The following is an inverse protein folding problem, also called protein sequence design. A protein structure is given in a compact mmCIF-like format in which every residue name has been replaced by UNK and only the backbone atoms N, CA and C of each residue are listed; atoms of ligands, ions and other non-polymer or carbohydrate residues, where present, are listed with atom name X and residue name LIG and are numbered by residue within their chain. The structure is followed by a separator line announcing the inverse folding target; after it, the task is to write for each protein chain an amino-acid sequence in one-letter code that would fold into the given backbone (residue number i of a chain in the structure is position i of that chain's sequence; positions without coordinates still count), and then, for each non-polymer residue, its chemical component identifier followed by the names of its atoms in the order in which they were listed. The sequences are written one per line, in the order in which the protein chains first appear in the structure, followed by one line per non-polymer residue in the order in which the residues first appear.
data_IF_105282951719
#
_entry.id   IF_105282951719
#
_cell.length_a   1.000
_cell.length_b   1.000
_cell.length_c   1.000
_cell.angle_alpha   90.00
_cell.angle_beta   90.00
_cell.angle_gamma   90.00
#
_symmetry.space_group_name_H-M   'P 1'
#
loop_
_entity.id
_entity.type
_entity.pdbx_description
1 polymer ?
#
# COMPACT_ATOMS: atom_id res chain seq x y z
N UNK A 1 10.29 -9.67 26.21
CA UNK A 1 9.64 -10.22 24.79
C UNK A 1 9.47 -8.49 24.04
N UNK A 2 9.79 -7.74 23.58
CA UNK A 2 10.13 -6.60 23.16
C UNK A 2 9.43 -7.05 21.62
N UNK A 3 8.41 -6.82 21.43
CA UNK A 3 7.33 -6.82 20.14
C UNK A 3 7.91 -5.51 19.24
N UNK A 4 9.16 -6.05 18.30
CA UNK A 4 9.38 -4.52 17.61
C UNK A 4 8.30 -3.98 16.33
N UNK A 5 7.13 -4.01 16.42
CA UNK A 5 6.42 -3.47 16.26
C UNK A 5 6.72 -2.19 15.11
N UNK A 6 6.74 -2.07 14.00
CA UNK A 6 7.20 -0.72 13.62
C UNK A 6 5.45 -0.33 13.51
N UNK A 7 5.53 0.10 14.92
CA UNK A 7 3.95 0.84 15.13
C UNK A 7 4.11 2.11 14.11
N UNK A 8 4.61 2.26 13.18
CA UNK A 8 4.28 3.08 11.97
C UNK A 8 2.64 3.98 11.88
N UNK A 9 2.24 4.78 12.79
CA UNK A 9 1.23 6.00 12.70
C UNK A 9 0.01 5.72 12.31
N UNK A 10 -1.09 4.23 12.83
CA UNK A 10 -2.10 3.74 12.67
C UNK A 10 -2.75 5.17 13.15
N UNK A 11 -4.07 5.43 12.87
CA UNK A 11 -5.22 6.08 13.11
C UNK A 11 -5.66 5.51 14.26
N UNK A 12 -5.61 5.82 15.68
CA UNK A 12 -6.65 5.29 17.02
C UNK A 12 -7.19 4.99 16.51
N UNK A 13 -7.79 3.38 17.07
CA UNK A 13 -8.80 2.61 15.95
C UNK A 13 -9.98 2.49 16.79
N UNK A 14 -9.77 3.38 18.38
CA UNK A 14 -10.62 3.70 19.61
C UNK A 14 -11.77 5.41 19.29
N UNK A 15 -10.56 6.06 18.33
CA UNK A 15 -11.10 7.32 17.78
C UNK A 15 -12.04 6.94 16.56
N UNK A 16 -13.34 7.65 16.57
CA UNK A 16 -14.07 7.16 15.90
C UNK A 16 -13.68 8.30 14.53
N UNK A 17 -13.37 9.41 14.46
CA UNK A 17 -13.28 10.60 14.18
C UNK A 17 -12.02 10.24 12.92
N UNK A 18 -10.68 9.57 13.48
CA UNK A 18 -9.61 8.64 12.94
C UNK A 18 -10.04 7.98 11.69
N UNK A 19 -11.46 7.22 11.29
CA UNK A 19 -11.88 6.61 10.63
C UNK A 19 -13.22 6.84 10.22
N UNK A 20 -13.41 8.08 10.18
CA UNK A 20 -14.81 9.31 9.37
C UNK A 20 -14.16 9.07 7.90
N UNK A 21 -13.61 9.23 7.13
CA UNK A 21 -13.35 9.20 5.97
C UNK A 21 -13.34 7.30 5.26
N UNK A 22 -13.86 6.26 6.04
CA UNK A 22 -13.71 5.14 5.63
C UNK A 22 -15.39 5.15 5.24
N UNK A 23 -16.81 5.82 5.52
CA UNK A 23 -17.66 5.96 5.20
C UNK A 23 -18.08 6.39 3.89
N UNK A 24 -17.01 6.95 3.12
CA UNK A 24 -16.73 7.27 1.81
C UNK A 24 -16.08 6.33 0.47
N UNK A 25 -15.69 5.23 1.59
CA UNK A 25 -14.51 4.34 0.83
C UNK A 25 -15.80 3.20 -0.39
N UNK A 26 -15.41 3.13 -1.37
CA UNK A 26 -15.82 2.13 -2.26
C UNK A 26 -15.44 0.89 -1.80
N UNK A 27 -15.73 -0.78 -2.70
CA UNK A 27 -15.36 -1.55 -2.22
C UNK A 27 -13.92 -1.66 -2.56
N UNK A 28 -13.52 -1.07 -3.48
CA UNK A 28 -12.10 -1.34 -3.77
C UNK A 28 -10.85 -0.36 -2.65
N UNK A 29 -11.73 1.17 -2.19
CA UNK A 29 -11.07 1.24 -0.94
C UNK A 29 -11.28 0.54 0.64
N UNK A 30 -12.20 -0.09 0.77
CA UNK A 30 -11.92 -1.05 1.36
C UNK A 30 -10.93 -2.19 1.74
N UNK A 31 -11.08 -2.97 0.19
CA UNK A 31 -9.82 -3.55 -0.22
C UNK A 31 -8.43 -3.30 0.02
N UNK A 32 -8.37 -2.10 -0.49
CA UNK A 32 -6.96 -1.67 0.33
C UNK A 32 -6.95 -1.13 1.65
N UNK A 33 -8.05 -1.13 2.41
CA UNK A 33 -7.75 -0.64 3.82
C UNK A 33 -7.23 -2.16 4.52
N UNK A 34 -8.08 -2.95 3.95
CA UNK A 34 -7.64 -4.01 4.61
C UNK A 34 -6.18 -4.44 4.38
N UNK A 35 -5.85 -4.43 3.01
CA UNK A 35 -4.43 -4.92 2.37
C UNK A 35 -3.41 -4.43 3.03
N UNK A 36 -3.57 -2.77 3.10
CA UNK A 36 -2.60 -1.98 3.79
C UNK A 36 -2.27 -2.45 5.10
N UNK A 37 -3.04 -3.28 5.74
CA UNK A 37 -2.84 -3.62 7.25
C UNK A 37 -2.38 -4.89 7.38
N UNK A 38 -2.33 -5.79 6.46
CA UNK A 38 -2.04 -7.09 6.36
C UNK A 38 -0.28 -7.48 6.54
N UNK A 39 0.33 -7.81 7.53
CA UNK A 39 1.50 -7.60 7.86
C UNK A 39 2.35 -8.56 6.48
N UNK A 40 1.86 -9.25 5.81
CA UNK A 40 2.73 -10.21 4.65
C UNK A 40 2.65 -9.09 3.93
N UNK A 41 1.37 -8.41 3.53
CA UNK A 41 1.31 -7.75 2.76
C UNK A 41 1.99 -6.70 2.69
N UNK A 42 2.33 -6.00 3.58
CA UNK A 42 3.14 -5.16 4.03
C UNK A 42 4.51 -5.47 3.60
N UNK A 43 4.95 -6.68 4.50
CA UNK A 43 6.32 -7.48 4.30
C UNK A 43 7.09 -7.54 2.03
N UNK A 44 6.07 -7.96 1.84
CA UNK A 44 6.18 -7.83 0.39
C UNK A 44 5.81 -6.75 -0.75
N UNK A 45 5.30 -5.91 -0.02
CA UNK A 45 4.78 -4.42 -0.98
C UNK A 45 6.53 -3.46 -0.21
N UNK A 46 6.97 -3.74 0.83
CA UNK A 46 8.75 -3.12 1.34
C UNK A 46 9.56 -4.00 0.17
N UNK A 47 9.80 -4.76 0.61
CA UNK A 47 10.65 -5.85 -0.53
C UNK A 47 10.47 -5.16 -1.96
N UNK A 48 9.00 -5.26 -2.31
CA UNK A 48 9.16 -4.55 -4.34
C UNK A 48 9.11 -2.72 -3.91
N UNK A 49 9.20 -2.38 -2.83
CA UNK A 49 9.70 -0.75 -2.85
C UNK A 49 10.94 -0.83 -2.81
N UNK A 50 12.00 -1.34 -2.13
CA UNK A 50 13.04 -1.19 -1.95
C UNK A 50 13.77 -1.93 -3.38
N UNK A 51 13.45 -2.48 -4.06
CA UNK A 51 13.97 -2.85 -5.40
C UNK A 51 13.16 -2.26 -6.37
N UNK A 52 12.32 -1.33 -5.85
CA UNK A 52 12.14 -0.38 -7.33
C UNK A 52 12.54 1.03 -7.49
N UNK A 53 12.54 1.07 -9.61
CA UNK A 53 12.67 2.13 -9.64
C UNK A 53 11.50 3.35 -9.64
N UNK A 54 11.84 4.53 -8.70
CA UNK A 54 10.84 5.91 -9.35
C UNK A 54 11.27 6.40 -10.33
N UNK A 55 10.30 6.31 -11.29
CA UNK A 55 10.93 6.81 -12.83
C UNK A 55 10.25 8.57 -12.77
N UNK A 56 8.74 8.43 -12.47
CA UNK A 56 8.35 10.17 -12.77
C UNK A 56 7.54 10.18 -11.87
N UNK A 57 7.28 11.16 -10.98
CA UNK A 57 6.12 12.18 -10.33
C UNK A 57 5.54 12.90 -11.29
N UNK A 58 3.61 12.80 -10.95
CA UNK A 58 3.27 13.83 -12.09
C UNK A 58 2.43 13.79 -11.46
N UNK A 59 1.84 14.97 -11.04
CA UNK A 59 0.53 15.80 -10.31
C UNK A 59 -0.07 14.57 -9.36
N UNK A 60 0.50 14.93 -8.32
CA UNK A 60 0.66 13.42 -7.10
C UNK A 60 0.61 12.14 -7.27
N UNK A 61 1.08 11.29 -8.01
CA UNK A 61 1.35 9.76 -8.55
C UNK A 61 2.54 9.62 -8.48
N UNK A 62 3.10 8.90 -7.85
CA UNK A 62 4.63 8.32 -8.21
C UNK A 62 4.71 6.98 -9.44
N UNK A 63 5.21 7.13 -10.25
CA UNK A 63 5.28 6.02 -10.98
C UNK A 63 6.39 4.91 -10.52
N UNK A 64 5.98 3.78 -9.97
CA UNK A 64 7.15 3.16 -8.86
C UNK A 64 7.11 1.69 -10.52
N UNK A 65 8.34 1.75 -10.98
CA UNK A 65 8.66 0.21 -11.57
C UNK A 65 9.31 -0.51 -10.43
N UNK A 66 8.93 -1.81 -10.51
CA UNK A 66 9.08 -3.00 -9.90
C UNK A 66 9.66 -4.27 -10.31
N UNK A 67 9.80 -5.41 -10.34
CA UNK A 67 10.22 -6.91 -11.36
C UNK A 67 9.37 -7.41 -10.48
N UNK A 68 9.17 -7.28 -9.38
CA UNK A 68 8.57 -8.39 -8.08
C UNK A 68 6.91 -8.45 -8.15
N UNK A 69 6.52 -9.63 -8.09
CA UNK A 69 5.34 -9.67 -8.49
C UNK A 69 4.55 -9.54 -7.67
N UNK A 70 3.43 -8.90 -7.22
CA UNK A 70 2.24 -8.32 -6.04
C UNK A 70 0.90 -8.99 -6.73
N UNK A 71 0.81 -9.59 -7.93
CA UNK A 71 -0.35 -10.10 -7.84
C UNK A 71 -1.49 -11.17 -7.43
N UNK A 72 -0.84 -11.45 -6.29
CA UNK A 72 -1.33 -12.67 -5.10
C UNK A 72 -1.92 -11.50 -4.54
N UNK A 73 -1.76 -10.17 -3.88
CA UNK A 73 -2.49 -9.33 -3.49
C UNK A 73 -3.71 -8.65 -4.17
N UNK A 74 -3.65 -8.89 -5.27
CA UNK A 74 -4.56 -8.54 -6.01
C UNK A 74 -4.37 -6.90 -6.79
N UNK A 75 -2.99 -6.37 -6.32
CA UNK A 75 -2.39 -5.48 -7.09
C UNK A 75 -2.20 -5.48 -8.47
N UNK A 76 -2.69 -4.59 -9.31
CA UNK A 76 -2.51 -4.52 -10.61
C UNK A 76 -1.39 -3.92 -11.16
N UNK A 77 -0.58 -3.57 -11.20
CA UNK A 77 0.11 -2.68 -12.14
C UNK A 77 0.10 -3.13 -13.55
N UNK A 78 0.38 -1.42 -14.16
CA UNK A 78 0.19 -1.33 -15.36
C UNK A 78 1.68 -1.22 -15.95
N UNK A 79 2.11 -2.02 -16.70
CA UNK A 79 3.52 -2.72 -17.41
C UNK A 79 3.35 -1.38 -18.47
N UNK A 80 3.93 -1.13 -18.04
CA UNK A 80 4.80 0.11 -19.37
C UNK A 80 5.84 -0.13 -20.05
N UNK A 81 4.97 -0.52 -21.30
CA UNK A 81 5.38 -1.35 -22.41
C UNK A 81 5.86 0.03 -23.15
N UNK A 82 7.50 -0.63 -23.40
CA UNK A 82 8.48 0.76 -24.26
C UNK A 82 8.45 0.40 -25.42
N UNK A 83 7.78 1.72 -26.30
CA UNK A 83 7.69 2.10 -27.28
C UNK A 83 8.81 1.64 -28.25
#
# INVERSE_FOLDING_TARGET
MIMIGNDADWPDWQDEKSYRYTRYLTQRGWAWEFLRRNPACQRDLRHALEHAEFAERRFDIDVVRSSLDLTRWGLLFRKLVEA
#
